data_IF_005864260618
#
_entry.id   IF_005864260618
#
_cell.length_a   1.000
_cell.length_b   1.000
_cell.length_c   1.000
_cell.angle_alpha   90.00
_cell.angle_beta   90.00
_cell.angle_gamma   90.00
#
_symmetry.space_group_name_H-M   'P 1'
#
loop_
_entity.id
_entity.type
_entity.pdbx_description
1 polymer ?
#
# COMPACT_ATOMS: atom_id res chain seq x y z
N UNK A 1 11.65 -5.61 6.17
CA UNK A 1 11.35 -5.74 5.00
C UNK A 1 9.63 -5.42 5.40
N UNK A 2 9.62 -4.84 3.76
CA UNK A 2 8.27 -4.65 3.55
C UNK A 2 7.43 -5.28 2.58
N UNK A 3 6.30 -5.80 2.90
CA UNK A 3 5.48 -6.59 1.78
C UNK A 3 4.31 -6.42 1.83
N UNK A 4 3.10 -6.87 1.17
CA UNK A 4 2.15 -6.84 0.91
C UNK A 4 1.25 -8.31 1.11
N UNK A 5 0.29 -8.72 1.82
CA UNK A 5 -0.33 -9.86 2.11
C UNK A 5 -1.60 -9.56 1.12
N UNK A 6 -2.62 -10.37 0.89
CA UNK A 6 -4.09 -10.89 0.31
C UNK A 6 -4.66 -11.19 1.23
N UNK A 7 -5.77 -10.45 2.17
CA UNK A 7 -6.30 -11.60 3.19
C UNK A 7 -7.90 -12.01 2.63
N UNK A 8 -8.03 -12.35 1.25
CA UNK A 8 -9.02 -12.64 0.82
C UNK A 8 -10.02 -11.80 0.37
N UNK A 9 -9.91 -9.99 0.05
CA UNK A 9 -10.58 -9.18 -0.35
C UNK A 9 -9.66 -8.37 -0.87
N UNK A 10 -8.73 -7.69 0.02
CA UNK A 10 -8.19 -6.72 -0.02
C UNK A 10 -6.05 -6.75 0.07
N UNK A 11 -5.22 -6.25 -1.13
CA UNK A 11 -3.61 -6.21 -0.85
C UNK A 11 -3.93 -5.42 -0.16
N UNK A 12 -2.72 -5.50 1.39
CA UNK A 12 -2.43 -4.07 2.07
C UNK A 12 -1.18 -4.31 2.41
N UNK A 13 -0.44 -3.76 3.06
CA UNK A 13 0.92 -3.42 3.65
C UNK A 13 1.31 -3.85 4.42
N UNK A 14 2.34 -4.98 4.91
CA UNK A 14 2.71 -5.34 6.04
C UNK A 14 4.40 -5.50 6.17
N UNK A 15 4.93 -5.38 7.37
CA UNK A 15 6.91 -5.15 7.90
C UNK A 15 6.98 -6.22 8.48
N UNK A 16 7.99 -6.65 8.27
CA UNK A 16 8.41 -7.82 8.91
C UNK A 16 10.51 -7.47 9.43
N UNK A 17 10.85 -8.20 10.62
CA UNK A 17 11.90 -7.57 10.71
C UNK A 17 12.41 -8.84 11.13
N UNK A 18 14.20 -8.75 10.82
CA UNK A 18 14.75 -10.07 10.82
C UNK A 18 16.28 -9.70 11.45
N UNK A 19 16.84 -10.30 11.95
CA UNK A 19 18.50 -9.73 12.76
C UNK A 19 19.46 -10.67 11.34
N UNK A 20 18.90 -12.07 10.86
CA UNK A 20 19.50 -12.51 10.17
C UNK A 20 19.47 -13.13 8.42
N UNK A 21 18.04 -12.00 8.60
CA UNK A 21 17.79 -12.60 6.64
C UNK A 21 17.11 -13.80 6.52
N UNK A 22 17.06 -14.83 7.69
CA UNK A 22 16.39 -15.90 7.37
C UNK A 22 15.32 -16.06 8.14
N UNK A 23 14.76 -15.77 9.22
CA UNK A 23 14.14 -15.63 9.97
C UNK A 23 13.44 -14.34 10.32
N UNK A 24 11.79 -14.50 9.97
CA UNK A 24 11.56 -12.91 10.17
C UNK A 24 10.05 -13.11 11.08
N UNK A 25 10.32 -12.01 11.76
CA UNK A 25 9.13 -11.97 13.03
C UNK A 25 8.43 -11.24 12.00
N UNK A 26 7.09 -10.84 11.83
CA UNK A 26 5.91 -10.10 11.35
C UNK A 26 5.01 -9.85 12.24
N UNK A 27 5.19 -8.63 12.17
CA UNK A 27 3.71 -7.39 12.41
C UNK A 27 2.38 -7.98 11.84
N UNK A 28 1.59 -8.42 13.13
CA UNK A 28 0.54 -9.09 12.91
C UNK A 28 -0.66 -8.05 11.90
N UNK A 29 -0.28 -7.01 12.07
CA UNK A 29 -1.60 -5.95 11.75
C UNK A 29 -1.25 -5.50 10.43
N UNK A 30 -1.42 -5.03 9.05
CA UNK A 30 -1.04 -4.03 8.18
C UNK A 30 -0.62 -2.77 8.55
N UNK A 31 0.26 -2.22 8.45
CA UNK A 31 1.29 -0.92 8.86
C UNK A 31 0.63 -0.26 7.77
N UNK A 32 -0.10 -0.68 6.76
CA UNK A 32 -0.96 0.71 5.95
C UNK A 32 -1.81 -0.26 4.96
N UNK A 33 -3.13 0.15 5.43
CA UNK A 33 -4.31 -0.94 4.79
C UNK A 33 -5.01 0.16 3.96
N UNK A 34 -5.99 -0.68 3.23
CA UNK A 34 -7.01 0.03 2.37
C UNK A 34 -7.49 1.22 2.62
N UNK A 35 -8.35 1.97 1.72
CA UNK A 35 -8.51 3.35 2.39
C UNK A 35 -10.29 3.24 2.12
N UNK A 36 -11.02 4.40 2.69
CA UNK A 36 -12.56 4.00 2.73
C UNK A 36 -12.85 4.45 1.53
N UNK A 37 -14.42 4.30 1.50
CA UNK A 37 -14.84 4.21 -0.39
C UNK A 37 -14.86 5.58 -0.23
N UNK A 38 -14.38 5.45 -1.95
CA UNK A 38 -14.10 7.03 -2.58
C UNK A 38 -12.99 7.34 -2.51
N UNK A 39 -11.85 7.01 -1.70
CA UNK A 39 -10.66 7.14 -1.32
C UNK A 39 -9.48 5.99 -2.65
N UNK A 40 -8.56 6.51 -3.03
CA UNK A 40 -7.87 6.22 -4.10
C UNK A 40 -7.36 4.46 -3.94
N UNK A 41 -7.40 4.44 -3.20
CA UNK A 41 -6.92 2.83 -2.14
C UNK A 41 -7.78 2.01 -1.68
N UNK A 42 -9.21 2.74 -2.01
CA UNK A 42 -10.49 2.04 -0.98
C UNK A 42 -10.15 0.44 -1.67
N UNK A 43 -9.73 -0.21 -2.45
CA UNK A 43 -9.60 -1.17 -3.15
C UNK A 43 -8.53 -2.20 -2.30
N UNK A 44 -7.19 -1.42 -2.76
CA UNK A 44 -5.62 -1.86 -2.48
C UNK A 44 -4.96 -1.03 -2.14
N UNK A 45 -3.64 -1.11 -1.08
CA UNK A 45 -2.99 -0.54 -1.14
C UNK A 45 -1.55 -1.34 -0.80
N UNK A 46 -1.13 -1.80 -2.06
CA UNK A 46 0.14 -2.83 -1.99
C UNK A 46 0.97 -2.64 -2.93
N UNK A 47 2.38 -3.25 -2.85
CA UNK A 47 3.42 -3.41 -3.84
C UNK A 47 4.58 -2.13 -3.14
N UNK A 48 5.50 -2.44 -1.90
CA UNK A 48 5.67 -1.38 -0.94
C UNK A 48 6.99 -1.17 -1.91
N UNK A 49 7.40 0.34 -2.27
CA UNK A 49 8.47 1.08 -2.05
C UNK A 49 9.05 2.05 -1.33
N UNK A 50 9.83 1.82 -0.16
CA UNK A 50 10.41 2.64 0.93
C UNK A 50 12.12 3.13 0.65
N UNK A 51 12.00 4.54 0.24
CA UNK A 51 13.06 5.46 0.49
C UNK A 51 12.81 5.86 2.12
N UNK A 52 14.09 6.34 2.50
CA UNK A 52 14.54 7.09 3.31
C UNK A 52 15.19 8.26 2.94
N UNK A 53 14.67 9.26 3.19
CA UNK A 53 15.34 10.90 3.11
C UNK A 53 15.46 11.47 4.10
N UNK A 54 16.32 12.01 4.69
CA UNK A 54 16.31 13.29 6.05
C UNK A 54 15.73 12.54 7.49
N UNK A 55 15.54 11.40 7.82
CA UNK A 55 15.07 10.79 8.67
C UNK A 55 13.42 10.09 8.70
N UNK A 56 12.89 10.35 7.36
CA UNK A 56 11.91 10.36 6.97
C UNK A 56 11.51 9.04 5.92
N UNK A 57 10.62 8.50 6.24
CA UNK A 57 10.28 7.06 5.45
C UNK A 57 9.10 7.46 4.74
N UNK A 58 9.53 7.60 3.12
CA UNK A 58 9.11 7.88 1.86
C UNK A 58 8.35 6.19 1.83
N UNK A 59 6.99 5.68 1.76
CA UNK A 59 6.45 4.66 1.75
C UNK A 59 5.37 4.82 0.46
N UNK A 60 5.95 4.64 -0.87
CA UNK A 60 5.60 4.70 -1.96
C UNK A 60 4.67 3.03 -2.29
N UNK A 61 3.69 3.31 -2.16
CA UNK A 61 2.74 2.21 -2.69
C UNK A 61 1.48 2.10 -3.93
N UNK A 62 1.41 0.89 -4.30
CA UNK A 62 0.15 1.09 -5.75
C UNK A 62 -1.05 1.20 -4.85
N UNK A 63 -1.79 2.49 -5.29
CA UNK A 63 -3.45 2.56 -4.98
C UNK A 63 -4.25 2.31 -5.77
N UNK A 64 -5.42 1.45 -5.08
CA UNK A 64 -6.15 0.98 -6.11
C UNK A 64 -7.70 1.27 -5.98
N UNK A 65 -8.39 1.98 -6.95
CA UNK A 65 -10.06 2.12 -6.90
C UNK A 65 -10.56 1.13 -8.30
N UNK A 66 -11.61 0.97 -7.57
CA UNK A 66 -12.17 0.55 -9.12
C UNK A 66 -12.21 2.02 -10.61
N UNK A 67 -11.94 1.39 -11.26
CA UNK A 67 -11.85 2.68 -12.78
C UNK A 67 -13.47 3.30 -13.03
N UNK A 68 -13.19 4.24 -13.17
CA UNK A 68 -14.02 5.56 -14.07
C UNK A 68 -14.14 5.58 -15.23
N UNK A 69 -14.99 6.31 -16.24
CA UNK A 69 -15.17 6.52 -17.02
C UNK A 69 -14.19 7.80 -17.68
N UNK A 70 -13.81 8.56 -16.64
CA UNK A 70 -12.45 9.43 -16.63
C UNK A 70 -11.12 9.11 -16.33
N UNK A 71 -11.03 7.83 -15.92
CA UNK A 71 -9.48 7.43 -16.42
C UNK A 71 -8.95 6.72 -17.22
N UNK A 72 -7.81 7.80 -17.48
CA UNK A 72 -7.10 7.59 -18.80
C UNK A 72 -5.94 6.18 -18.71
N UNK A 73 -5.90 5.47 -17.46
CA UNK A 73 -5.11 4.19 -17.70
C UNK A 73 -5.87 3.52 -16.88
N UNK A 74 -6.70 2.23 -16.78
CA UNK A 74 -7.32 1.13 -16.43
C UNK A 74 -6.75 0.29 -16.53
N UNK A 75 -7.01 -0.71 -15.74
CA UNK A 75 -6.35 -2.04 -16.14
C UNK A 75 -7.75 -3.08 -15.99
N UNK A 76 -8.09 -4.43 -16.44
CA UNK A 76 -8.52 -5.36 -16.42
C UNK A 76 -8.35 -5.76 -15.01
N UNK A 77 -9.33 -6.08 -14.18
CA UNK A 77 -9.35 -6.87 -12.69
C UNK A 77 -9.29 -8.18 -12.99
N UNK A 78 -8.47 -8.82 -13.09
CA UNK A 78 -8.30 -10.32 -13.15
C UNK A 78 -8.73 -11.16 -12.15
N UNK A 79 -9.14 -10.35 -11.11
CA UNK A 79 -9.93 -11.50 -9.84
C UNK A 79 -11.28 -11.44 -9.94
N UNK A 80 -12.05 -10.45 -10.65
CA UNK A 80 -13.72 -10.70 -10.81
C UNK A 80 -13.79 -11.43 -12.38
N UNK A 81 -15.00 -12.48 -12.27
CA UNK A 81 -15.25 -13.13 -13.41
C UNK A 81 -15.36 -12.63 -14.57
N UNK A 82 -14.91 -13.08 -15.73
CA UNK A 82 -15.17 -12.73 -16.99
C UNK A 82 -16.47 -12.47 -17.42
N UNK A 83 -16.82 -10.97 -17.84
CA UNK A 83 -18.17 -10.79 -18.28
C UNK A 83 -18.23 -9.07 -17.28
N UNK A 84 -17.96 -9.05 -15.95
CA UNK A 84 -18.30 -7.38 -15.39
C UNK A 84 -17.49 -7.02 -15.67
N UNK A 85 -17.96 -5.79 -16.41
CA UNK A 85 -17.09 -4.72 -17.18
C UNK A 85 -16.49 -3.23 -16.14
N UNK A 86 -16.02 -4.31 -14.62
CA UNK A 86 -15.11 -3.22 -14.03
C UNK A 86 -13.64 -3.67 -14.07
N UNK A 87 -12.98 -2.52 -14.06
CA UNK A 87 -11.89 -1.98 -14.28
C UNK A 87 -10.84 -1.60 -13.01
N UNK A 88 -10.04 -1.50 -12.79
CA UNK A 88 -9.38 -0.72 -11.60
C UNK A 88 -8.48 0.40 -12.25
N UNK A 89 -8.71 1.52 -11.43
CA UNK A 89 -7.28 1.90 -11.79
C UNK A 89 -6.35 2.15 -11.03
N UNK A 90 -5.38 2.29 -11.11
CA UNK A 90 -4.23 1.75 -10.19
C UNK A 90 -2.79 3.20 -10.40
N UNK A 91 -2.67 3.43 -9.20
CA UNK A 91 -1.72 4.79 -9.52
C UNK A 91 -0.23 4.51 -8.05
N UNK A 92 0.40 5.42 -8.51
CA UNK A 92 1.49 5.64 -7.33
C UNK A 92 1.28 6.21 -6.32
N UNK A 93 0.90 6.13 -5.22
CA UNK A 93 1.06 7.13 -3.76
C UNK A 93 1.92 6.92 -3.27
N UNK A 94 1.65 7.53 -1.88
CA UNK A 94 2.75 7.80 -0.61
C UNK A 94 2.21 8.37 0.54
N UNK A 95 2.86 7.63 1.46
CA UNK A 95 2.49 7.91 2.40
C UNK A 95 3.95 8.33 3.56
N UNK A 96 4.17 9.31 4.41
CA UNK A 96 5.24 9.73 4.36
C UNK A 96 5.33 9.65 6.23
N UNK A 97 5.93 9.14 7.16
CA UNK A 97 5.76 8.87 8.89
C UNK A 97 5.78 10.33 9.28
N UNK A 98 4.97 10.52 10.16
CA UNK A 98 4.72 12.18 11.18
C UNK A 98 6.02 11.57 11.76
N UNK A 99 7.16 12.35 11.66
CA UNK A 99 7.90 12.64 12.00
C UNK A 99 7.38 13.15 13.70
N UNK A 100 7.50 13.00 14.36
CA UNK A 100 7.05 13.69 15.46
C UNK A 100 8.91 14.70 15.86
N UNK A 101 7.71 15.48 15.85
CA UNK A 101 9.48 17.01 16.60
C UNK A 101 9.50 16.94 17.62
N UNK A 102 10.14 15.57 18.27
CA UNK A 102 10.74 15.90 19.39
C UNK A 102 11.33 16.76 19.30
N UNK A 103 11.00 17.95 19.94
CA UNK A 103 12.30 18.99 20.93
C UNK A 103 12.55 18.23 21.83
N UNK A 104 14.31 17.95 21.22
CA UNK A 104 15.81 17.41 22.13
C UNK A 104 16.51 18.75 21.93
N UNK A 105 16.53 19.68 22.61
CA UNK A 105 17.52 20.84 22.58
C UNK A 105 18.53 20.02 22.92
N UNK A 106 19.74 20.63 21.88
CA UNK A 106 20.83 20.31 21.70
C UNK A 106 21.69 20.32 23.70
#
# INVERSE_FOLDING_TARGET
MYYYGYDGEHAQEGIAFSKDLYHWDKVKMPILKYGNAGEIDELHAHKPCVIEKDGNLYHFYCAVREGRESDKAVNADPTREQGAGKTEYRCISVVVNQAQLQNIPK
#
